data_IF_714666488218
#
_entry.id   IF_714666488218
#
_cell.length_a   1.000
_cell.length_b   1.000
_cell.length_c   1.000
_cell.angle_alpha   90.00
_cell.angle_beta   90.00
_cell.angle_gamma   90.00
#
_symmetry.space_group_name_H-M   'P 1'
#
loop_
_entity.id
_entity.type
_entity.pdbx_description
1 polymer ?
#
# COMPACT_ATOMS: atom_id res chain seq x y z
N UNK A 1 -15.37 -3.11 -17.70
CA UNK A 1 -15.09 -3.99 -16.50
C UNK A 1 -14.87 -4.24 -15.00
N UNK A 2 -15.96 -4.52 -14.40
CA UNK A 2 -15.75 -4.46 -12.65
C UNK A 2 -14.71 -5.51 -12.41
N UNK A 3 -13.93 -5.09 -11.33
CA UNK A 3 -12.73 -5.43 -10.85
C UNK A 3 -13.59 -5.93 -9.50
N UNK A 4 -13.20 -7.47 -9.38
CA UNK A 4 -13.57 -8.38 -8.10
C UNK A 4 -13.04 -8.67 -7.03
N UNK A 5 -12.81 -8.68 -5.94
CA UNK A 5 -12.46 -8.85 -4.47
C UNK A 5 -11.09 -9.92 -4.07
N UNK A 6 -11.67 -11.07 -5.19
CA UNK A 6 -10.76 -11.98 -5.56
C UNK A 6 -9.50 -11.33 -6.43
N UNK A 7 -9.60 -10.48 -7.44
CA UNK A 7 -8.43 -10.41 -7.96
C UNK A 7 -8.06 -9.21 -7.91
N UNK A 8 -8.55 -8.12 -7.21
CA UNK A 8 -7.84 -7.24 -6.38
C UNK A 8 -6.76 -7.54 -5.01
N UNK A 9 -7.20 -8.84 -4.24
CA UNK A 9 -6.30 -9.60 -3.36
C UNK A 9 -5.31 -9.59 -3.69
N UNK A 10 -5.29 -10.65 -4.86
CA UNK A 10 -3.91 -11.16 -5.82
C UNK A 10 -2.92 -10.25 -6.00
N UNK A 11 -3.63 -9.09 -7.14
CA UNK A 11 -2.86 -8.15 -7.15
C UNK A 11 -2.20 -7.30 -6.69
N UNK A 12 -3.10 -6.93 -5.45
CA UNK A 12 -2.41 -5.90 -4.34
C UNK A 12 -1.58 -6.79 -3.33
N UNK A 13 -1.50 -7.89 -3.06
CA UNK A 13 -0.66 -8.95 -2.30
C UNK A 13 0.63 -8.97 -3.40
N UNK A 14 0.20 -9.31 -4.40
CA UNK A 14 1.46 -8.73 -5.91
C UNK A 14 2.55 -8.17 -5.50
N UNK A 15 2.04 -6.46 -6.12
CA UNK A 15 2.25 -5.45 -5.93
C UNK A 15 3.19 -5.06 -4.21
N UNK A 16 2.54 -5.77 -3.36
CA UNK A 16 3.08 -5.47 -1.89
C UNK A 16 4.70 -6.17 -2.08
N UNK A 17 4.45 -7.75 -2.70
CA UNK A 17 5.63 -8.93 -2.92
C UNK A 17 6.63 -8.03 -3.67
N UNK A 18 6.05 -7.38 -4.15
CA UNK A 18 7.79 -6.71 -5.47
C UNK A 18 8.11 -5.88 -4.75
N UNK A 19 7.66 -5.26 -3.75
CA UNK A 19 8.32 -3.57 -2.79
C UNK A 19 8.95 -4.69 -1.71
N UNK A 20 8.63 -5.43 -1.21
CA UNK A 20 9.20 -5.78 -0.17
C UNK A 20 10.01 -7.12 0.16
N UNK A 21 10.27 -7.73 -1.06
CA UNK A 21 11.36 -8.96 -1.62
C UNK A 21 10.60 -9.71 -0.72
N UNK A 22 9.30 -10.04 -0.15
CA UNK A 22 8.99 -11.50 0.10
C UNK A 22 7.80 -11.74 -0.07
N UNK A 23 7.51 -12.88 -0.15
CA UNK A 23 6.16 -13.72 -0.54
C UNK A 23 4.85 -13.00 0.14
N UNK A 24 3.93 -12.37 0.04
CA UNK A 24 2.77 -11.85 0.67
C UNK A 24 1.43 -12.62 0.12
N UNK A 25 0.85 -13.35 1.24
CA UNK A 25 -0.43 -14.34 1.11
C UNK A 25 -1.60 -13.12 0.73
N UNK A 26 -2.12 -13.69 -0.23
CA UNK A 26 -2.89 -12.94 -0.47
C UNK A 26 -5.12 -13.34 0.24
N UNK A 27 -4.35 -13.89 1.06
CA UNK A 27 -5.60 -14.37 1.50
C UNK A 27 -6.56 -13.64 2.24
N UNK A 28 -7.90 -14.00 2.30
CA UNK A 28 -8.94 -12.30 2.86
C UNK A 28 -8.58 -11.96 4.09
N UNK A 29 -8.50 -12.83 4.92
CA UNK A 29 -8.03 -12.53 6.40
C UNK A 29 -7.22 -11.76 6.31
N UNK A 30 -6.17 -11.69 5.99
CA UNK A 30 -4.44 -10.91 5.64
C UNK A 30 -4.76 -9.44 5.33
N UNK A 31 -6.30 -9.19 4.59
CA UNK A 31 -6.75 -7.97 3.82
C UNK A 31 -7.57 -6.91 5.15
N UNK A 32 -6.98 -5.43 5.08
CA UNK A 32 -7.61 -4.87 5.29
C UNK A 32 -8.35 -4.59 4.17
N UNK A 33 -9.93 -4.15 4.43
CA UNK A 33 -10.64 -4.05 3.58
C UNK A 33 -11.46 -2.44 4.12
N UNK A 34 -11.37 -1.37 3.56
CA UNK A 34 -11.83 -0.05 3.51
C UNK A 34 -13.19 -0.30 3.06
N UNK A 35 -14.45 0.45 3.13
CA UNK A 35 -15.57 0.70 2.38
C UNK A 35 -15.03 2.08 1.19
N UNK A 36 -15.81 1.61 0.43
CA UNK A 36 -15.36 2.57 -0.87
C UNK A 36 -16.63 3.45 -1.08
N UNK A 37 -17.53 3.44 -0.79
CA UNK A 37 -18.35 4.31 0.01
C UNK A 37 -18.73 4.99 1.48
N UNK A 38 -19.59 6.10 1.48
CA UNK A 38 -19.57 6.75 2.90
C UNK A 38 -21.27 6.82 3.21
N UNK A 39 -21.01 5.94 4.05
CA UNK A 39 -22.57 6.31 4.75
C UNK A 39 -22.54 6.65 6.36
N UNK A 40 -23.46 7.93 6.39
CA UNK A 40 -23.67 8.43 7.64
C UNK A 40 -21.96 8.99 7.62
N UNK A 41 -21.05 9.35 7.32
CA UNK A 41 -20.11 9.29 7.61
C UNK A 41 -18.55 8.78 8.13
N UNK A 42 -19.27 7.45 7.22
CA UNK A 42 -18.37 6.08 7.61
C UNK A 42 -18.06 5.36 6.59
N UNK A 43 -16.76 4.45 6.44
CA UNK A 43 -16.85 4.39 4.97
C UNK A 43 -17.46 2.51 5.37
N UNK A 44 -18.08 2.66 4.27
CA UNK A 44 -18.96 1.49 3.82
C UNK A 44 -18.87 0.33 2.66
N UNK A 45 -18.60 -1.07 2.58
CA UNK A 45 -18.96 -1.33 1.22
C UNK A 45 -19.97 -2.61 1.70
N UNK A 46 -20.01 -3.55 0.62
CA UNK A 46 -19.17 -2.98 -0.83
C UNK A 46 -19.31 -1.82 -1.72
N UNK A 47 -18.81 -1.37 -2.77
CA UNK A 47 -17.04 -1.93 -3.28
C UNK A 47 -16.24 -1.37 -1.95
N UNK A 48 -15.42 -2.61 -2.30
CA UNK A 48 -14.08 -2.65 -0.75
C UNK A 48 -12.93 -2.12 -1.99
N UNK A 49 -12.05 -1.47 -0.87
CA UNK A 49 -10.42 -1.35 -1.13
C UNK A 49 -9.93 -2.28 -0.21
N UNK A 50 -8.90 -3.18 -1.28
CA UNK A 50 -8.01 -4.14 -0.58
C UNK A 50 -6.85 -3.55 -0.15
N UNK A 51 -6.36 -3.96 1.03
CA UNK A 51 -4.90 -3.35 1.51
C UNK A 51 -4.42 -4.35 2.45
N UNK A 52 -3.22 -4.27 1.60
CA UNK A 52 -1.51 -5.13 2.72
C UNK A 52 -0.91 -4.02 2.84
N UNK A 53 -0.42 -4.36 4.17
CA UNK A 53 0.55 -3.62 5.20
C UNK A 53 1.98 -4.49 5.62
N UNK A 54 2.89 -3.97 5.52
CA UNK A 54 4.15 -4.48 5.97
C UNK A 54 5.08 -3.25 6.77
N UNK A 55 4.91 -4.07 8.05
CA UNK A 55 5.99 -2.56 9.16
C UNK A 55 7.17 -3.41 8.94
N UNK A 56 7.82 -2.59 9.96
CA UNK A 56 9.49 -3.61 10.10
C UNK A 56 10.10 -2.16 11.10
N UNK A 57 9.93 -3.09 12.54
CA UNK A 57 10.38 -2.26 13.91
C UNK A 57 11.73 -2.26 14.00
N UNK A 58 12.51 -1.37 13.99
CA UNK A 58 13.91 -0.89 14.25
C UNK A 58 14.73 -1.20 12.42
N UNK A 59 14.16 -0.55 11.12
CA UNK A 59 14.66 -1.03 10.15
C UNK A 59 16.08 -0.62 9.80
N UNK A 60 16.99 -1.35 9.35
CA UNK A 60 18.11 -1.29 8.92
C UNK A 60 18.10 -0.45 7.64
N UNK A 61 19.21 0.63 7.43
CA UNK A 61 19.80 1.50 5.94
C UNK A 61 19.39 0.53 5.29
N UNK A 62 19.99 -0.30 5.14
CA UNK A 62 19.99 -1.49 3.90
C UNK A 62 18.29 -1.98 3.37
N UNK A 63 17.54 -2.33 4.36
CA UNK A 63 16.47 -2.45 4.07
C UNK A 63 15.39 -1.36 3.68
N UNK A 64 15.72 -0.42 4.11
CA UNK A 64 14.69 0.83 3.71
C UNK A 64 15.50 0.84 2.17
N UNK A 65 16.91 0.82 2.44
CA UNK A 65 17.07 1.40 0.42
C UNK A 65 16.79 0.26 -0.27
N UNK A 66 17.18 -0.80 -0.10
CA UNK A 66 16.81 -2.13 -1.01
C UNK A 66 15.36 -2.09 -1.41
N UNK A 67 14.11 -1.37 -0.34
CA UNK A 67 12.82 -1.07 -0.64
C UNK A 67 12.80 -0.21 -1.51
N UNK A 68 12.85 0.85 -1.22
CA UNK A 68 12.77 2.05 -1.99
C UNK A 68 13.33 1.86 -3.44
N UNK A 69 14.28 1.43 -3.61
CA UNK A 69 14.82 0.95 -4.69
C UNK A 69 13.95 -0.14 -5.91
N UNK A 70 13.12 -0.77 -4.92
CA UNK A 70 12.08 -1.31 -5.38
C UNK A 70 11.10 -1.05 -5.73
N UNK A 71 10.49 -0.06 -4.82
CA UNK A 71 9.13 1.04 -5.17
C UNK A 71 9.53 1.52 -5.97
N UNK A 72 10.44 2.23 -6.34
CA UNK A 72 11.09 3.02 -7.69
C UNK A 72 10.78 2.21 -9.13
N UNK A 73 11.29 0.58 -9.21
CA UNK A 73 11.38 -0.11 -9.96
C UNK A 73 10.00 -0.57 -10.47
N UNK A 74 9.00 -0.46 -9.52
CA UNK A 74 7.51 -0.33 -10.22
C UNK A 74 7.28 0.83 -11.18
N UNK A 75 8.05 1.73 -11.73
CA UNK A 75 8.06 2.70 -12.73
C UNK A 75 7.99 2.00 -14.18
N UNK A 76 8.51 0.70 -14.27
CA UNK A 76 8.94 -0.21 -15.04
C UNK A 76 7.39 -0.93 -15.39
N UNK A 77 6.32 -0.66 -14.50
CA UNK A 77 5.25 -1.50 -14.67
C UNK A 77 4.35 -0.62 -14.57
N UNK A 78 4.64 0.71 -14.97
CA UNK A 78 3.67 2.02 -15.55
C UNK A 78 3.13 2.27 -14.10
N UNK A 79 3.77 2.11 -13.01
CA UNK A 79 3.29 2.94 -11.66
C UNK A 79 4.16 4.47 -11.74
N UNK A 80 3.34 5.57 -10.90
CA UNK A 80 3.89 6.82 -11.49
C UNK A 80 4.31 6.90 -9.70
N UNK A 81 5.03 7.88 -9.85
CA UNK A 81 4.85 8.86 -8.62
C UNK A 81 4.26 9.68 -8.35
N UNK A 82 3.57 10.02 -7.26
CA UNK A 82 2.30 10.80 -7.16
C UNK A 82 3.13 12.19 -6.41
N UNK A 83 2.79 13.19 -6.69
CA UNK A 83 2.95 14.33 -6.38
C UNK A 83 2.28 14.50 -4.94
N UNK A 84 2.97 15.32 -3.67
CA UNK A 84 3.00 14.94 -2.44
C UNK A 84 2.10 15.93 -2.49
N UNK A 85 0.64 15.82 -1.19
CA UNK A 85 -0.53 17.22 -1.28
C UNK A 85 0.02 17.54 0.27
N UNK A 86 0.96 17.15 1.58
CA UNK A 86 0.80 17.81 2.21
C UNK A 86 2.06 19.44 2.73
N UNK A 87 1.69 19.98 3.31
CA UNK A 87 2.74 21.03 3.84
C UNK A 87 3.88 20.28 3.96
N UNK A 88 4.94 20.67 4.41
CA UNK A 88 6.35 20.07 5.14
C UNK A 88 6.23 20.42 6.66
N UNK A 89 6.80 19.61 7.22
CA UNK A 89 8.22 18.59 6.94
C UNK A 89 6.92 17.16 6.62
N UNK A 90 7.65 16.66 5.65
CA UNK A 90 6.86 15.11 5.64
C UNK A 90 7.56 14.17 5.88
N UNK A 91 7.12 13.39 6.86
CA UNK A 91 7.93 11.82 7.13
C UNK A 91 8.82 11.27 6.36
N UNK A 92 10.14 10.93 6.88
CA UNK A 92 10.69 10.52 6.18
C UNK A 92 10.97 9.25 4.86
N UNK A 93 11.24 9.07 4.42
CA UNK A 93 10.89 7.85 2.98
C UNK A 93 9.23 8.16 2.79
N UNK A 94 8.68 8.95 2.96
CA UNK A 94 6.93 8.53 2.40
C UNK A 94 6.82 9.13 0.67
N UNK A 95 6.67 8.10 0.16
CA UNK A 95 6.37 7.93 -1.03
C UNK A 95 5.38 6.93 -1.43
N UNK A 96 4.43 7.45 -2.84
CA UNK A 96 3.23 6.89 -3.11
C UNK A 96 2.90 6.80 -4.77
N UNK A 97 3.61 5.20 -5.00
CA UNK A 97 3.47 5.20 -6.49
C UNK A 97 1.88 4.81 -6.75
N UNK A 98 1.39 5.47 -8.06
CA UNK A 98 0.26 4.52 -8.57
C UNK A 98 -0.29 4.27 -10.02
N UNK A 99 -0.67 3.43 -10.18
CA UNK A 99 -0.81 2.71 -11.97
C UNK A 99 -2.18 3.84 -12.44
N UNK A 100 -2.13 2.81 -13.72
CA UNK A 100 -3.08 3.32 -14.52
C UNK A 100 -4.89 2.75 -14.01
N UNK A 101 -4.48 1.74 -13.49
CA UNK A 101 -5.60 0.89 -12.63
C UNK A 101 -6.39 1.28 -11.65
N UNK A 102 -5.70 2.40 -10.71
CA UNK A 102 -5.29 2.72 -9.82
C UNK A 102 -5.33 2.42 -8.46
N UNK A 103 -4.58 1.03 -8.55
CA UNK A 103 -3.31 0.66 -7.74
C UNK A 103 -2.27 1.15 -6.74
N UNK A 104 -2.68 1.59 -6.00
CA UNK A 104 -1.01 2.16 -5.02
C UNK A 104 -0.40 1.44 -4.16
N UNK A 105 1.18 1.13 -4.57
CA UNK A 105 2.17 1.41 -3.28
C UNK A 105 3.04 2.46 -2.57
N UNK A 106 3.17 2.53 -1.77
CA UNK A 106 3.27 3.04 -0.77
C UNK A 106 4.69 2.89 0.29
N UNK A 107 5.15 3.70 0.89
CA UNK A 107 6.16 3.63 2.14
C UNK A 107 6.11 5.27 2.90
N UNK A 108 6.35 4.88 4.07
CA UNK A 108 6.40 5.37 5.06
C UNK A 108 7.47 5.49 6.33
N UNK A 109 8.02 6.43 6.86
CA UNK A 109 8.68 5.77 8.34
C UNK A 109 7.65 6.91 9.40
N UNK A 110 7.83 6.51 10.97
CA UNK A 110 7.16 7.18 11.43
C UNK A 110 8.00 6.30 12.81
N UNK A 111 7.92 7.08 13.93
CA UNK A 111 7.84 6.55 15.31
C UNK A 111 6.56 6.53 15.77
N UNK A 112 6.50 5.20 16.33
CA UNK A 112 5.48 4.94 17.04
C UNK A 112 5.25 5.33 18.62
N UNK A 113 4.30 5.23 19.54
CA UNK A 113 4.19 6.08 20.75
C UNK A 113 4.99 6.05 21.76
N UNK A 114 5.92 5.22 21.62
CA UNK A 114 7.11 4.60 22.78
C UNK A 114 8.44 5.32 22.34
N UNK A 115 8.49 5.45 20.86
CA UNK A 115 9.92 6.11 20.75
C UNK A 115 10.34 4.77 19.56
N UNK A 116 9.66 3.91 19.10
CA UNK A 116 10.62 2.73 18.19
C UNK A 116 10.34 3.42 16.59
N UNK A 117 11.42 3.62 15.67
CA UNK A 117 11.42 3.60 14.78
C UNK A 117 10.42 2.58 13.97
N UNK A 118 9.86 2.95 12.79
CA UNK A 118 9.16 1.96 12.23
C UNK A 118 8.56 2.72 10.30
N UNK A 119 9.40 1.39 9.75
CA UNK A 119 9.04 1.22 8.21
C UNK A 119 8.27 0.68 8.07
N UNK A 120 7.40 1.31 7.44
CA UNK A 120 6.17 1.13 6.42
C UNK A 120 5.82 0.83 5.21
N UNK A 121 5.58 -0.28 4.81
CA UNK A 121 5.32 -0.50 3.15
C UNK A 121 4.16 -0.93 2.38
N UNK A 122 2.90 -0.06 2.31
CA UNK A 122 1.63 -0.40 2.21
C UNK A 122 0.87 -1.16 0.36
N UNK A 123 0.51 -1.45 -0.31
CA UNK A 123 -0.51 -1.74 -1.63
C UNK A 123 -1.89 -1.48 -0.86
N UNK A 124 -1.96 -0.95 -1.90
CA UNK A 124 -3.74 -0.65 -2.20
C UNK A 124 -4.84 -1.10 -3.54
N UNK A 125 -5.53 -1.88 -3.39
CA UNK A 125 -5.95 -1.73 -4.84
C UNK A 125 -6.80 -0.74 -5.11
N UNK A 126 -7.49 -0.48 -6.09
CA UNK A 126 -8.58 0.08 -6.67
C UNK A 126 -10.20 -0.25 -6.01
N UNK A 127 -11.46 0.48 -6.06
CA UNK A 127 -12.39 0.20 -5.50
C UNK A 127 -12.86 -1.53 -6.64
N UNK A 128 -13.03 -2.65 -5.53
CA UNK A 128 -13.27 -3.84 -5.82
C UNK A 128 -14.76 -4.30 -5.61
N UNK A 129 -15.74 -5.11 -6.45
CA UNK A 129 -17.02 -5.36 -5.79
C UNK A 129 -16.79 -6.80 -5.46
N UNK A 130 -17.62 -7.30 -4.29
CA UNK A 130 -17.69 -8.35 -4.05
C UNK A 130 -17.86 -9.72 -5.04
N UNK A 131 -17.64 -11.10 -5.16
CA UNK A 131 -17.15 -12.01 -6.27
C UNK A 131 -18.43 -12.33 -6.51
#
# INVERSE_FOLDING_TARGET
>A
MTLKMSEALVATAENLSAVVGEHVDASPDKAQRDGCRTVDLMPAGPPWTVRFTRAYDHPSSELIAATLGRLEALSVKGFQLQARKRPDPAPPHEFTYRDAAGYTVGTSEYREGDGTPVFRVTASSPCANED
#
